data_IF_037928436480
#
_entry.id   IF_037928436480
#
_cell.length_a   1.000
_cell.length_b   1.000
_cell.length_c   1.000
_cell.angle_alpha   90.00
_cell.angle_beta   90.00
_cell.angle_gamma   90.00
#
_symmetry.space_group_name_H-M   'P 1'
#
loop_
_entity.id
_entity.type
_entity.pdbx_description
1 polymer ?
#
# COMPACT_ATOMS: atom_id res chain seq x y z
N UNK A 1 -58.19 -102.00 -32.11
CA UNK A 1 -57.16 -101.49 -32.63
C UNK A 1 -57.11 -100.15 -31.33
N UNK A 2 -56.67 -99.86 -30.10
CA UNK A 2 -55.18 -99.82 -29.75
C UNK A 2 -54.43 -98.56 -30.78
N UNK A 3 -53.13 -98.07 -29.78
CA UNK A 3 -53.51 -97.56 -28.14
C UNK A 3 -52.71 -96.42 -27.84
N UNK A 4 -52.50 -95.07 -27.26
CA UNK A 4 -52.04 -95.80 -25.73
C UNK A 4 -51.86 -94.59 -24.70
N UNK A 5 -51.74 -94.51 -23.72
CA UNK A 5 -51.40 -93.06 -22.72
C UNK A 5 -50.31 -93.00 -23.08
N UNK A 6 -50.10 -91.57 -22.61
CA UNK A 6 -48.80 -90.73 -21.58
C UNK A 6 -48.53 -89.39 -21.41
N UNK A 7 -48.98 -89.40 -20.06
CA UNK A 7 -48.62 -88.25 -18.66
C UNK A 7 -47.38 -88.20 -19.25
N UNK A 8 -47.19 -86.59 -19.09
CA UNK A 8 -45.76 -86.39 -18.49
C UNK A 8 -46.10 -84.93 -17.95
N UNK A 9 -45.40 -84.99 -16.43
CA UNK A 9 -45.19 -83.41 -15.96
C UNK A 9 -44.17 -83.15 -16.33
N UNK A 10 -43.72 -82.01 -16.68
CA UNK A 10 -42.52 -81.06 -16.63
C UNK A 10 -42.70 -80.05 -15.72
N UNK A 11 -42.57 -79.36 -14.81
CA UNK A 11 -42.32 -78.05 -13.85
C UNK A 11 -40.94 -77.62 -14.69
N UNK A 12 -41.13 -76.35 -15.46
CA UNK A 12 -40.20 -75.75 -16.26
C UNK A 12 -40.19 -74.36 -15.55
N UNK A 13 -39.01 -73.59 -15.08
CA UNK A 13 -38.61 -72.56 -14.24
C UNK A 13 -38.97 -71.11 -14.58
N UNK A 14 -39.39 -70.63 -13.92
CA UNK A 14 -40.05 -68.94 -14.50
C UNK A 14 -38.62 -68.12 -15.33
N UNK A 15 -39.58 -67.87 -16.29
CA UNK A 15 -38.88 -66.70 -17.32
C UNK A 15 -39.04 -65.27 -16.25
N UNK A 16 -38.30 -64.39 -16.13
CA UNK A 16 -38.84 -62.99 -15.63
C UNK A 16 -38.72 -62.75 -17.46
N UNK A 17 -40.03 -61.45 -17.37
CA UNK A 17 -40.07 -61.00 -18.76
C UNK A 17 -38.95 -59.63 -19.01
N UNK A 18 -38.36 -60.10 -20.23
CA UNK A 18 -37.66 -58.95 -20.17
C UNK A 18 -37.97 -57.96 -21.05
N UNK A 19 -38.10 -56.70 -20.30
CA UNK A 19 -38.53 -55.74 -21.02
C UNK A 19 -38.62 -55.43 -22.31
N UNK A 20 -39.17 -54.34 -23.47
CA UNK A 20 -39.52 -54.11 -25.03
C UNK A 20 -38.27 -53.64 -25.03
N UNK A 21 -37.56 -54.16 -26.04
CA UNK A 21 -35.86 -53.81 -26.44
C UNK A 21 -35.85 -51.92 -27.09
N UNK A 22 -37.10 -51.64 -27.49
CA UNK A 22 -37.56 -50.21 -27.90
C UNK A 22 -37.12 -49.51 -26.91
N UNK A 23 -37.98 -49.79 -25.34
CA UNK A 23 -38.15 -48.91 -24.51
C UNK A 23 -36.44 -48.75 -23.70
N UNK A 24 -35.29 -49.69 -24.21
CA UNK A 24 -34.02 -49.85 -23.71
C UNK A 24 -33.51 -49.07 -24.51
N UNK A 25 -33.65 -48.49 -26.11
CA UNK A 25 -32.83 -47.88 -27.09
C UNK A 25 -33.37 -46.52 -26.55
N UNK A 26 -35.08 -46.22 -26.52
CA UNK A 26 -35.26 -44.60 -26.01
C UNK A 26 -35.11 -44.08 -25.13
N UNK A 27 -34.87 -45.23 -23.66
CA UNK A 27 -34.09 -44.86 -22.58
C UNK A 27 -32.96 -44.25 -22.64
N UNK A 28 -31.89 -44.74 -23.75
CA UNK A 28 -30.80 -44.52 -23.94
C UNK A 28 -30.20 -43.25 -24.37
N UNK A 29 -31.70 -42.80 -25.62
CA UNK A 29 -31.46 -42.11 -26.62
C UNK A 29 -31.90 -40.41 -25.66
N UNK A 30 -32.45 -40.95 -24.71
CA UNK A 30 -33.33 -39.94 -24.00
C UNK A 30 -31.97 -39.28 -22.45
N UNK A 31 -31.61 -39.96 -22.01
CA UNK A 31 -30.15 -39.97 -21.27
C UNK A 31 -28.87 -39.10 -22.52
N UNK A 32 -28.84 -39.80 -23.47
CA UNK A 32 -27.61 -38.80 -24.13
C UNK A 32 -28.26 -37.87 -24.34
N UNK A 33 -29.19 -37.35 -24.71
CA UNK A 33 -29.89 -35.66 -24.81
C UNK A 33 -30.21 -34.83 -23.91
N UNK A 34 -30.81 -35.52 -22.81
CA UNK A 34 -30.72 -35.18 -21.58
C UNK A 34 -28.62 -34.76 -21.17
N UNK A 35 -27.72 -35.56 -21.14
CA UNK A 35 -26.59 -35.58 -20.55
C UNK A 35 -25.77 -34.02 -21.73
N UNK A 36 -26.62 -34.46 -22.69
CA UNK A 36 -25.93 -33.22 -23.93
C UNK A 36 -26.65 -32.02 -23.92
N UNK A 37 -28.31 -31.89 -23.01
CA UNK A 37 -28.71 -30.60 -22.33
C UNK A 37 -28.09 -30.35 -21.45
N UNK A 38 -27.58 -31.15 -20.45
CA UNK A 38 -26.88 -30.54 -19.29
C UNK A 38 -25.41 -29.98 -19.65
N UNK A 39 -24.74 -30.73 -20.24
CA UNK A 39 -23.44 -30.02 -20.93
C UNK A 39 -23.31 -28.56 -21.01
N UNK A 40 -24.38 -28.76 -22.29
CA UNK A 40 -24.85 -27.02 -23.01
C UNK A 40 -25.40 -26.39 -21.91
N UNK A 41 -26.04 -27.00 -20.72
CA UNK A 41 -26.40 -26.01 -19.78
C UNK A 41 -24.94 -25.44 -18.50
N UNK A 42 -24.47 -26.34 -18.17
CA UNK A 42 -23.41 -26.24 -17.47
C UNK A 42 -21.98 -25.28 -17.97
N UNK A 43 -22.11 -25.21 -19.85
CA UNK A 43 -21.18 -24.34 -20.02
C UNK A 43 -21.81 -23.34 -19.88
N UNK A 44 -23.30 -23.12 -20.48
CA UNK A 44 -24.15 -21.55 -20.66
C UNK A 44 -23.75 -21.08 -19.15
N UNK A 45 -23.93 -21.88 -18.05
CA UNK A 45 -24.00 -20.73 -16.50
C UNK A 45 -22.90 -20.51 -16.20
N UNK A 46 -21.15 -21.23 -16.54
CA UNK A 46 -20.74 -21.31 -16.28
C UNK A 46 -19.78 -19.79 -16.91
N UNK A 47 -20.33 -19.66 -18.35
CA UNK A 47 -19.73 -18.46 -19.23
C UNK A 47 -20.36 -17.15 -19.07
N UNK A 48 -21.96 -17.29 -18.65
CA UNK A 48 -22.95 -16.20 -17.61
C UNK A 48 -22.31 -15.94 -16.87
N UNK A 49 -21.97 -16.62 -15.62
CA UNK A 49 -21.07 -15.74 -14.10
C UNK A 49 -19.75 -15.28 -14.49
N UNK A 50 -18.92 -15.39 -15.46
CA UNK A 50 -17.88 -14.76 -15.68
C UNK A 50 -17.72 -13.85 -16.49
N UNK A 51 -18.81 -13.53 -17.33
CA UNK A 51 -19.17 -11.96 -18.04
C UNK A 51 -19.86 -11.38 -17.51
N UNK A 52 -20.06 -11.37 -15.74
CA UNK A 52 -20.65 -10.20 -15.12
C UNK A 52 -19.62 -9.43 -14.53
N UNK A 53 -19.55 -8.18 -15.37
CA UNK A 53 -17.93 -7.29 -15.03
C UNK A 53 -18.65 -6.63 -13.96
N UNK A 54 -17.74 -6.51 -12.69
CA UNK A 54 -18.05 -6.22 -11.89
C UNK A 54 -17.84 -4.55 -11.89
N UNK A 55 -18.12 -3.40 -11.19
CA UNK A 55 -18.05 -2.11 -11.21
C UNK A 55 -16.18 -2.29 -10.83
N UNK A 56 -15.45 -1.28 -11.55
CA UNK A 56 -14.29 -0.97 -11.80
C UNK A 56 -14.32 0.57 -10.99
N UNK A 57 -13.91 0.54 -9.42
CA UNK A 57 -13.93 1.85 -8.52
C UNK A 57 -13.07 3.09 -9.42
N UNK A 58 -12.20 2.69 -10.05
CA UNK A 58 -11.29 3.55 -10.79
C UNK A 58 -12.05 4.49 -11.80
N UNK A 59 -12.69 3.54 -12.31
CA UNK A 59 -13.43 3.98 -13.66
C UNK A 59 -14.87 4.52 -13.10
N UNK A 60 -15.24 4.30 -12.31
CA UNK A 60 -16.29 4.82 -11.34
C UNK A 60 -16.30 6.30 -10.87
N UNK A 61 -14.88 6.19 -10.19
CA UNK A 61 -14.72 7.10 -9.80
C UNK A 61 -14.19 8.22 -10.50
N UNK A 62 -13.45 8.22 -11.53
CA UNK A 62 -13.12 8.99 -12.99
C UNK A 62 -14.51 9.24 -13.62
N UNK A 63 -15.71 8.59 -13.68
CA UNK A 63 -16.78 8.96 -14.36
C UNK A 63 -17.84 9.95 -13.71
N UNK A 64 -17.26 10.48 -12.31
CA UNK A 64 -18.35 10.82 -11.21
C UNK A 64 -17.09 12.15 -10.48
N UNK A 65 -15.91 12.07 -10.54
CA UNK A 65 -14.99 12.82 -9.69
C UNK A 65 -15.02 14.23 -11.01
N UNK A 66 -15.76 15.13 -10.28
CA UNK A 66 -16.01 16.64 -10.55
C UNK A 66 -14.31 16.96 -10.99
N UNK A 67 -14.32 18.34 -11.52
CA UNK A 67 -12.65 18.78 -11.59
C UNK A 67 -12.34 19.45 -10.42
N UNK A 68 -13.22 19.82 -9.71
CA UNK A 68 -12.39 19.97 -8.38
C UNK A 68 -11.90 18.75 -7.43
N UNK A 69 -12.14 17.62 -7.35
CA UNK A 69 -11.74 16.23 -6.55
C UNK A 69 -10.27 16.30 -7.40
N UNK A 70 -10.09 16.32 -8.69
CA UNK A 70 -8.74 15.64 -9.32
C UNK A 70 -8.03 17.03 -8.92
N UNK A 71 -8.51 17.93 -8.88
CA UNK A 71 -7.21 19.41 -8.49
C UNK A 71 -6.91 18.99 -7.03
N UNK A 72 -7.48 18.70 -5.84
CA UNK A 72 -7.41 18.58 -4.37
C UNK A 72 -6.39 17.05 -4.63
N UNK A 73 -6.96 16.06 -5.18
CA UNK A 73 -5.85 15.15 -5.26
C UNK A 73 -4.49 15.41 -5.54
N UNK A 74 -4.09 15.96 -6.50
CA UNK A 74 -3.17 16.39 -7.37
C UNK A 74 -2.33 17.49 -6.35
N UNK A 75 -3.09 18.48 -5.89
CA UNK A 75 -2.57 19.21 -4.10
C UNK A 75 -2.08 18.04 -3.47
N UNK A 76 -2.69 17.52 -2.91
CA UNK A 76 -2.21 16.72 -2.09
C UNK A 76 -1.25 15.56 -2.31
N UNK A 77 -0.91 14.93 -3.32
CA UNK A 77 -0.04 14.64 -3.94
C UNK A 77 1.08 15.40 -3.92
N UNK A 78 1.47 16.54 -4.78
CA UNK A 78 2.26 17.43 -4.34
C UNK A 78 3.10 18.02 -2.75
N UNK A 79 1.92 18.42 -2.40
CA UNK A 79 2.34 18.54 -0.49
C UNK A 79 2.74 17.17 -0.29
N UNK A 80 2.45 15.59 -0.04
CA UNK A 80 3.47 14.89 -0.10
C UNK A 80 4.79 14.96 -0.54
N UNK A 81 4.76 15.00 -1.56
CA UNK A 81 6.10 14.88 -2.13
C UNK A 81 7.28 16.20 -1.55
N UNK A 82 6.41 17.59 -1.50
CA UNK A 82 6.93 18.60 -0.79
C UNK A 82 7.82 18.18 0.52
N UNK A 83 7.06 17.15 1.48
CA UNK A 83 6.66 17.10 2.98
C UNK A 83 8.17 15.90 3.01
N UNK A 84 7.99 15.08 1.98
CA UNK A 84 8.77 13.94 1.60
C UNK A 84 10.36 15.04 1.37
N UNK A 85 10.97 15.89 0.63
CA UNK A 85 11.78 16.30 0.36
C UNK A 85 12.34 17.31 1.19
N UNK A 86 11.46 18.36 2.38
CA UNK A 86 11.68 18.78 3.01
C UNK A 86 11.95 17.74 4.46
N UNK A 87 11.62 16.34 4.83
CA UNK A 87 12.16 15.95 5.53
C UNK A 87 13.55 14.85 4.84
N UNK A 88 14.26 14.69 3.79
CA UNK A 88 14.76 14.80 3.81
C UNK A 88 16.05 15.69 3.79
N UNK A 89 15.63 16.95 3.85
CA UNK A 89 16.78 18.45 4.02
C UNK A 89 16.93 18.46 5.43
N UNK A 90 15.87 18.25 5.99
CA UNK A 90 16.08 18.15 7.59
C UNK A 90 16.52 17.02 8.12
N UNK A 91 16.99 15.68 7.81
CA UNK A 91 18.02 14.90 8.12
C UNK A 91 19.20 15.02 7.65
N UNK A 92 19.45 15.71 6.46
CA UNK A 92 20.59 15.90 5.83
C UNK A 92 21.24 17.39 6.97
N UNK A 93 20.39 18.13 7.15
CA UNK A 93 20.93 19.46 8.22
C UNK A 93 20.67 18.83 9.78
N UNK A 94 20.62 18.14 9.91
CA UNK A 94 20.44 17.47 11.02
C UNK A 94 21.99 16.52 11.25
N UNK A 95 22.24 15.74 10.29
CA UNK A 95 23.05 15.06 10.32
C UNK A 95 24.39 15.85 10.10
N UNK A 96 24.79 17.38 9.23
CA UNK A 96 25.26 17.81 9.02
C UNK A 96 25.95 18.78 10.66
N UNK A 97 24.69 18.94 11.29
CA UNK A 97 24.83 19.81 12.60
C UNK A 97 25.66 18.82 13.70
N UNK A 98 25.65 17.68 13.56
CA UNK A 98 26.24 16.60 14.47
C UNK A 98 27.68 16.55 14.13
N UNK A 99 27.97 16.62 12.82
CA UNK A 99 29.71 16.96 12.55
C UNK A 99 29.90 17.64 13.07
N UNK A 100 29.60 19.10 12.91
CA UNK A 100 29.62 20.27 13.19
C UNK A 100 29.61 20.48 15.39
N UNK A 101 28.83 19.85 15.74
CA UNK A 101 29.03 19.61 17.39
C UNK A 101 29.86 18.67 17.42
N UNK A 102 30.56 17.82 17.55
CA UNK A 102 31.65 17.12 17.55
C UNK A 102 33.03 17.66 17.01
N UNK A 103 32.77 18.77 16.16
CA UNK A 103 34.00 19.21 15.31
C UNK A 103 34.43 20.47 16.34
N UNK A 104 33.54 20.86 16.74
CA UNK A 104 33.13 21.92 17.73
C UNK A 104 33.31 21.68 19.49
N UNK A 105 33.28 20.55 19.93
CA UNK A 105 33.88 19.80 21.06
C UNK A 105 35.03 19.20 21.08
N UNK A 106 36.01 19.12 19.91
CA UNK A 106 37.41 18.72 19.69
C UNK A 106 37.65 20.09 19.80
N UNK A 107 37.66 21.06 18.82
CA UNK A 107 38.17 22.35 19.12
C UNK A 107 38.09 23.10 20.59
N UNK A 108 36.96 22.88 21.33
CA UNK A 108 36.62 23.42 22.72
C UNK A 108 38.09 22.44 23.62
N UNK A 109 38.25 21.24 23.65
CA UNK A 109 39.12 20.69 24.17
C UNK A 109 40.82 20.80 23.66
N UNK A 110 41.13 21.27 22.32
CA UNK A 110 42.19 21.93 21.97
C UNK A 110 42.14 23.64 22.86
N UNK A 111 40.93 24.30 22.64
CA UNK A 111 41.49 25.64 23.21
C UNK A 111 41.69 25.50 24.53
N UNK A 112 41.15 24.46 25.07
CA UNK A 112 41.28 24.13 27.15
C UNK A 112 42.77 23.90 27.17
N UNK A 113 43.17 22.76 26.28
CA UNK A 113 44.66 22.82 26.91
C UNK A 113 45.65 23.89 26.08
N UNK A 114 45.45 24.92 25.19
CA UNK A 114 46.24 25.80 24.99
C UNK A 114 46.12 27.10 25.81
N UNK A 115 45.16 27.29 26.29
CA UNK A 115 44.50 28.34 27.43
C UNK A 115 45.54 27.13 28.87
N UNK A 116 45.41 26.20 28.85
CA UNK A 116 46.34 25.61 30.05
C UNK A 116 47.98 25.59 29.96
N UNK A 117 48.43 25.64 29.14
CA UNK A 117 49.76 25.88 28.29
C UNK A 117 50.67 27.67 28.64
N UNK A 118 49.50 28.16 28.22
CA UNK A 118 49.42 29.63 28.83
C UNK A 118 49.39 29.90 29.91
N UNK A 119 48.73 29.51 30.79
CA UNK A 119 48.56 28.83 32.27
C UNK A 119 50.00 28.90 32.75
N UNK A 120 50.64 28.02 32.22
CA UNK A 120 51.37 27.19 33.08
C UNK A 120 52.59 28.18 32.54
N UNK A 121 53.09 28.96 31.58
CA UNK A 121 53.94 29.54 30.71
C UNK A 121 54.05 30.69 31.34
N UNK A 122 53.00 31.63 31.78
CA UNK A 122 52.86 33.15 33.04
C UNK A 122 53.10 32.22 34.12
N UNK A 123 52.92 30.95 34.82
CA UNK A 123 52.57 30.68 36.33
C UNK A 123 54.55 30.84 36.36
N UNK A 124 55.41 30.05 35.04
CA UNK A 124 56.67 29.62 35.20
C UNK A 124 57.33 30.85 34.82
N UNK A 125 56.89 32.20 34.32
CA UNK A 125 57.53 33.44 34.16
C UNK A 125 58.50 32.99 32.57
N UNK A 126 57.86 31.98 31.82
CA UNK A 126 58.28 31.56 30.71
C UNK A 126 57.46 32.34 29.53
N UNK A 127 57.97 33.29 28.57
CA UNK A 127 56.77 33.64 27.56
C UNK A 127 56.32 32.55 26.47
N UNK A 128 54.86 32.34 26.54
CA UNK A 128 54.76 31.50 25.42
C UNK A 128 55.47 31.29 24.15
N UNK A 129 55.14 30.00 23.29
CA UNK A 129 56.28 30.53 21.81
C UNK A 129 54.89 31.18 20.98
N UNK A 130 55.72 31.86 19.95
CA UNK A 130 54.77 32.64 18.76
C UNK A 130 53.95 31.42 18.30
N UNK A 131 54.45 30.24 17.53
CA UNK A 131 53.84 28.96 17.11
C UNK A 131 52.22 29.25 17.96
N UNK A 132 52.90 28.67 19.95
CA UNK A 132 52.00 28.35 20.58
C UNK A 132 50.63 29.41 20.00
N UNK A 133 51.25 30.71 19.99
CA UNK A 133 49.64 32.06 19.95
C UNK A 133 49.31 32.46 18.83
N UNK A 134 49.98 31.96 18.05
CA UNK A 134 48.94 31.71 16.34
C UNK A 134 47.97 30.49 16.25
N UNK A 135 48.69 29.61 16.85
CA UNK A 135 47.45 27.68 17.20
C UNK A 135 46.51 28.46 17.70
N UNK A 136 46.56 29.26 19.20
CA UNK A 136 45.23 29.31 19.62
C UNK A 136 44.49 30.85 19.20
N UNK A 137 44.79 31.39 18.70
CA UNK A 137 44.49 32.36 17.80
C UNK A 137 43.49 31.62 16.50
N UNK A 138 44.28 30.78 15.92
CA UNK A 138 43.96 30.06 14.64
C UNK A 138 42.29 29.34 15.48
N UNK A 139 42.93 28.26 16.28
CA UNK A 139 41.90 27.38 17.35
C UNK A 139 40.76 28.41 17.29
N UNK A 140 40.35 29.81 17.95
CA UNK A 140 39.34 30.61 18.72
C UNK A 140 38.84 31.33 17.12
N UNK A 141 39.39 31.32 15.93
CA UNK A 141 38.98 31.40 14.76
C UNK A 141 38.13 30.83 14.15
N UNK A 142 38.53 29.30 14.13
CA UNK A 142 37.66 28.19 13.88
C UNK A 142 36.48 27.97 14.70
N UNK A 143 36.62 28.06 16.31
CA UNK A 143 35.48 28.11 17.44
C UNK A 143 34.75 28.98 16.89
N UNK A 144 34.83 29.95 16.72
CA UNK A 144 33.89 31.31 16.35
C UNK A 144 33.18 30.87 14.79
N UNK A 145 33.98 30.22 14.01
CA UNK A 145 33.25 29.82 12.83
C UNK A 145 31.78 29.13 12.86
N UNK A 146 32.75 28.00 13.63
CA UNK A 146 32.03 26.96 13.30
C UNK A 146 30.65 27.16 14.73
N UNK A 147 31.07 28.11 15.47
CA UNK A 147 30.09 28.68 16.12
C UNK A 147 28.37 29.70 15.39
N UNK A 148 29.18 30.19 14.57
CA UNK A 148 28.34 30.93 13.87
C UNK A 148 27.26 30.29 12.73
N UNK A 149 28.38 29.43 12.13
CA UNK A 149 27.56 28.22 11.30
C UNK A 149 26.21 27.09 12.17
N UNK A 150 26.96 26.77 13.32
CA UNK A 150 26.04 26.31 13.99
C UNK A 150 24.97 27.24 14.57
N UNK A 151 24.61 27.91 14.61
CA UNK A 151 23.88 29.32 15.02
C UNK A 151 22.74 29.22 13.66
N UNK A 152 23.75 29.48 12.29
CA UNK A 152 22.87 29.73 11.15
C UNK A 152 22.02 28.29 10.26
N UNK A 153 22.33 26.81 11.27
CA UNK A 153 21.96 25.81 10.91
C UNK A 153 20.61 25.38 11.68
N UNK A 154 21.03 26.24 13.07
CA UNK A 154 19.82 26.07 14.04
C UNK A 154 18.23 26.94 13.36
N UNK A 155 18.68 27.88 12.90
CA UNK A 155 17.77 28.97 12.64
C UNK A 155 16.96 28.48 11.21
N UNK A 156 17.80 28.00 10.63
CA UNK A 156 17.32 27.08 9.04
C UNK A 156 16.48 25.99 9.22
N UNK A 157 16.92 25.43 10.10
CA UNK A 157 16.48 23.85 10.65
C UNK A 157 14.73 24.20 11.52
N UNK A 158 14.78 25.48 11.93
CA UNK A 158 13.54 25.92 12.76
C UNK A 158 12.70 26.18 11.86
N UNK A 159 13.17 26.99 10.96
CA UNK A 159 12.07 27.30 9.33
C UNK A 159 12.22 26.25 8.64
N UNK A 160 12.60 25.45 8.82
CA UNK A 160 11.98 23.90 7.95
C UNK A 160 11.18 23.36 8.66
N UNK A 161 11.62 23.12 10.03
CA UNK A 161 10.00 22.24 10.74
C UNK A 161 9.02 23.39 10.81
N UNK A 162 9.01 24.83 10.94
CA UNK A 162 7.81 24.90 10.87
C UNK A 162 6.93 25.24 9.27
N UNK A 163 7.97 25.35 7.99
CA UNK A 163 7.63 24.92 7.29
C UNK A 163 7.16 23.60 6.87
N UNK A 164 7.79 22.55 7.07
CA UNK A 164 7.28 20.92 7.11
C UNK A 164 5.62 20.67 7.93
N UNK A 165 5.78 21.38 9.43
CA UNK A 165 4.37 21.56 10.00
C UNK A 165 3.49 22.14 9.16
N UNK A 166 3.89 23.52 8.62
CA UNK A 166 2.16 23.83 8.22
C UNK A 166 2.21 23.10 6.53
N UNK A 167 3.17 22.80 6.30
CA UNK A 167 2.52 21.81 4.88
C UNK A 167 1.87 20.47 5.34
N UNK A 168 2.28 19.92 6.42
CA UNK A 168 1.09 18.88 7.30
C UNK A 168 0.17 19.09 7.87
N UNK A 169 -0.42 20.23 8.50
CA UNK A 169 -1.32 20.88 8.74
C UNK A 169 -2.36 21.28 7.27
N UNK A 170 -1.85 21.77 6.28
CA UNK A 170 -2.43 21.68 5.06
C UNK A 170 -2.58 20.55 3.97
N UNK A 171 -2.02 19.69 4.48
CA UNK A 171 -1.73 18.09 3.88
C UNK A 171 -2.99 17.68 4.05
N UNK A 172 -3.03 17.44 5.52
CA UNK A 172 -4.24 17.09 6.64
C UNK A 172 -5.72 17.34 5.95
N UNK A 173 -6.07 18.72 5.86
CA UNK A 173 -7.06 19.64 5.31
C UNK A 173 -7.64 18.91 4.07
N UNK A 174 -6.30 19.39 3.16
CA UNK A 174 -6.50 19.11 1.64
C UNK A 174 -7.25 17.33 1.81
N UNK A 175 -6.52 16.19 2.13
CA UNK A 175 -7.10 15.10 2.67
C UNK A 175 -7.93 14.78 3.19
N UNK A 176 -8.43 15.65 4.07
CA UNK A 176 -10.01 15.47 4.98
C UNK A 176 -11.05 16.17 3.68
N UNK A 177 -10.77 17.07 2.88
CA UNK A 177 -11.58 17.42 1.75
C UNK A 177 -11.81 16.41 0.45
N UNK A 178 -10.37 16.18 -0.07
CA UNK A 178 -10.77 14.49 -0.68
C UNK A 178 -11.81 13.41 -0.05
N UNK A 179 -11.59 12.98 1.33
CA UNK A 179 -12.74 12.53 1.65
C UNK A 179 -13.66 12.89 1.87
N UNK A 180 -14.16 13.82 2.18
CA UNK A 180 -15.71 14.57 1.96
C UNK A 180 -16.28 14.55 0.91
N UNK A 181 -15.79 14.57 -0.67
CA UNK A 181 -15.93 15.02 -1.59
C UNK A 181 -15.69 13.34 -2.00
N UNK A 182 -15.39 12.72 -1.77
CA UNK A 182 -14.98 10.97 -2.33
C UNK A 182 -16.33 10.29 -1.66
N UNK A 183 -16.53 10.38 -0.75
CA UNK A 183 -17.49 10.02 0.88
C UNK A 183 -19.12 9.79 -0.23
N UNK A 184 -19.86 10.85 -0.74
CA UNK A 184 -21.14 10.38 -1.20
C UNK A 184 -20.61 9.53 -2.53
N UNK A 185 -19.68 9.19 -3.47
CA UNK A 185 -19.53 8.94 -4.30
C UNK A 185 -19.36 7.31 -4.00
N UNK A 186 -18.04 6.88 -3.20
CA UNK A 186 -18.12 6.19 -2.49
C UNK A 186 -19.77 5.14 -2.01
N UNK A 187 -20.75 5.71 -1.37
CA UNK A 187 -21.85 5.87 -0.76
C UNK A 187 -22.48 4.62 -1.98
N UNK A 188 -22.58 5.76 -3.25
CA UNK A 188 -23.24 5.35 -4.45
C UNK A 188 -22.58 4.17 -5.08
N UNK A 189 -21.25 3.88 -4.95
CA UNK A 189 -20.79 2.60 -5.55
C UNK A 189 -21.02 1.27 -4.83
N UNK A 190 -21.03 1.77 -3.36
CA UNK A 190 -21.06 0.90 -2.03
C UNK A 190 -22.77 0.20 -2.65
N UNK A 191 -23.97 0.74 -2.67
CA UNK A 191 -25.31 0.58 -2.55
C UNK A 191 -25.16 -0.22 -3.98
N UNK A 192 -24.68 0.42 -5.26
CA UNK A 192 -24.48 -0.41 -6.65
C UNK A 192 -23.96 -1.75 -6.60
N UNK A 193 -22.72 -1.74 -6.22
CA UNK A 193 -21.99 -2.81 -5.98
C UNK A 193 -22.92 -4.34 -4.84
N UNK A 194 -23.75 -3.36 -3.54
CA UNK A 194 -24.42 -4.56 -2.92
C UNK A 194 -26.18 -5.08 -3.71
N UNK A 195 -26.43 -4.03 -4.60
CA UNK A 195 -27.73 -4.41 -5.74
C UNK A 195 -26.77 -5.53 -6.89
N UNK A 196 -25.59 -5.32 -7.25
CA UNK A 196 -24.61 -6.43 -7.74
C UNK A 196 -24.72 -7.57 -7.44
N UNK A 197 -24.04 -7.50 -6.08
CA UNK A 197 -24.24 -8.78 -5.30
C UNK A 197 -25.32 -9.53 -4.77
N UNK A 198 -26.28 -8.97 -4.33
CA UNK A 198 -27.57 -9.25 -4.42
C UNK A 198 -28.43 -10.00 -5.63
N UNK A 199 -27.97 -9.19 -6.90
CA UNK A 199 -28.64 -10.27 -8.01
C UNK A 199 -27.55 -11.47 -8.28
N UNK A 200 -26.35 -11.59 -8.17
CA UNK A 200 -25.55 -12.14 -8.55
C UNK A 200 -25.39 -13.57 -7.47
N UNK A 201 -25.87 -13.62 -5.86
CA UNK A 201 -26.62 -14.71 -4.65
C UNK A 201 -28.05 -15.03 -5.53
N UNK A 202 -28.98 -14.02 -6.10
CA UNK A 202 -30.27 -14.82 -6.47
C UNK A 202 -29.79 -15.57 -7.75
N UNK A 203 -28.90 -15.43 -8.73
CA UNK A 203 -28.42 -16.40 -9.74
C UNK A 203 -27.56 -18.05 -9.02
N UNK A 204 -27.12 -17.61 -8.17
CA UNK A 204 -25.88 -18.78 -7.51
C UNK A 204 -26.74 -19.85 -6.46
N UNK A 205 -27.93 -19.56 -6.24
CA UNK A 205 -29.00 -20.21 -5.27
C UNK A 205 -30.05 -20.95 -5.56
#
# INVERSE_FOLDING_TARGET
MSAKVKTHDQRKKAHRPKGPWLNRVFIGMLTFCFGLLTFIFEGFVLRDIETIRQPDWETYRSQRSDQSLSELQVRSSELGRQLADLDRQIKRQEAEQRVLQDGSRNLQETMRQLVELQRLSIQKEVAMSEGDQANLSTALNQFLETQTRYQSFNKQLQDQHETKRLAEDEKRSVDDQVQQATAPIRREYDQEIRQFFMRLALYQL
#
